data_IF_717975090356
#
_entry.id   IF_717975090356
#
_cell.length_a   1.000
_cell.length_b   1.000
_cell.length_c   1.000
_cell.angle_alpha   90.00
_cell.angle_beta   90.00
_cell.angle_gamma   90.00
#
_symmetry.space_group_name_H-M   'P 1'
#
loop_
_entity.id
_entity.type
_entity.pdbx_description
1 polymer ?
#
# COMPACT_ATOMS: atom_id res chain seq x y z
N UNK A 1 -3.03 1.33 32.48
CA UNK A 1 -1.52 1.83 31.98
C UNK A 1 -1.39 3.51 32.10
N UNK A 2 -0.49 4.00 33.57
CA UNK A 2 -0.11 5.16 33.92
C UNK A 2 0.79 5.75 32.46
N UNK A 3 0.53 6.72 31.89
CA UNK A 3 1.28 7.90 32.13
C UNK A 3 2.77 7.43 30.75
N UNK A 4 2.67 7.14 29.59
CA UNK A 4 3.36 7.62 28.47
C UNK A 4 2.75 9.24 28.51
N UNK A 5 3.98 9.91 28.46
CA UNK A 5 3.86 11.34 28.19
C UNK A 5 3.19 11.09 27.18
N UNK A 6 2.08 12.10 26.71
CA UNK A 6 1.49 12.27 25.42
C UNK A 6 1.81 13.57 25.01
N UNK A 7 3.30 12.79 23.86
CA UNK A 7 3.85 13.60 23.27
C UNK A 7 2.87 15.32 22.90
N UNK A 8 3.77 16.58 21.95
CA UNK A 8 3.28 17.37 21.87
C UNK A 8 2.41 16.77 20.33
N UNK A 9 1.19 17.35 20.32
CA UNK A 9 0.21 17.21 19.22
C UNK A 9 0.77 16.98 18.01
N UNK A 10 -0.37 16.63 16.89
CA UNK A 10 0.36 16.91 15.12
C UNK A 10 -0.24 18.24 14.90
N UNK A 11 0.42 18.59 13.99
CA UNK A 11 -0.95 19.40 12.68
C UNK A 11 -1.25 18.60 11.91
N UNK A 12 -2.14 18.51 11.33
CA UNK A 12 -3.13 17.66 10.50
C UNK A 12 -3.06 18.89 9.07
N UNK A 13 -2.47 18.38 8.32
CA UNK A 13 -2.57 19.08 6.47
C UNK A 13 -3.35 18.25 6.02
N UNK A 14 -4.08 18.91 5.48
CA UNK A 14 -5.02 18.42 4.62
C UNK A 14 -5.57 19.05 3.14
N UNK A 15 -4.79 20.30 2.77
CA UNK A 15 -5.43 21.29 1.72
C UNK A 15 -3.97 20.24 0.55
N UNK A 16 -4.55 19.81 -0.66
CA UNK A 16 -3.96 19.82 -1.61
C UNK A 16 -2.71 20.00 -1.83
N UNK A 17 -2.32 21.30 -1.84
CA UNK A 17 -1.27 22.07 -2.05
C UNK A 17 0.06 21.95 -0.77
N UNK A 18 -0.51 21.91 0.22
CA UNK A 18 0.22 21.99 1.64
C UNK A 18 0.30 20.70 1.67
N UNK A 19 0.06 19.53 1.26
CA UNK A 19 0.08 18.01 1.17
C UNK A 19 1.70 17.98 -0.04
N UNK A 20 1.55 18.66 -1.09
CA UNK A 20 2.62 18.17 -2.30
C UNK A 20 3.28 18.83 -1.84
N UNK A 21 3.69 20.18 -1.17
CA UNK A 21 4.82 21.49 -0.90
C UNK A 21 5.78 20.42 0.24
N UNK A 22 4.91 19.64 1.35
CA UNK A 22 5.54 19.09 2.54
C UNK A 22 6.35 17.89 1.67
N UNK A 23 5.30 17.45 0.57
CA UNK A 23 6.13 15.59 0.36
C UNK A 23 7.60 16.09 -0.63
N UNK A 24 7.37 17.05 -0.95
CA UNK A 24 8.73 17.84 -1.59
C UNK A 24 9.94 18.55 -1.21
N UNK A 25 9.17 18.72 -0.19
CA UNK A 25 10.74 19.14 1.01
C UNK A 25 11.42 18.53 2.20
N UNK A 26 11.55 17.48 1.94
CA UNK A 26 12.39 16.59 2.97
C UNK A 26 13.08 16.93 3.66
N UNK A 27 14.16 18.23 3.07
CA UNK A 27 14.77 18.87 4.31
C UNK A 27 14.06 19.92 5.75
N UNK A 28 13.11 20.12 4.81
CA UNK A 28 11.91 20.73 6.13
C UNK A 28 10.83 19.97 6.93
N UNK A 29 10.99 18.93 6.34
CA UNK A 29 9.81 17.80 6.58
C UNK A 29 10.23 15.83 6.52
N UNK A 30 11.34 15.93 7.14
CA UNK A 30 11.74 14.62 7.53
C UNK A 30 10.93 13.49 7.76
N UNK A 31 11.13 12.51 7.40
CA UNK A 31 10.91 11.52 7.61
C UNK A 31 11.46 10.23 8.76
N UNK A 32 12.83 10.38 9.24
CA UNK A 32 13.45 10.04 10.14
C UNK A 32 12.91 9.64 11.44
N UNK A 33 12.02 10.33 11.86
CA UNK A 33 11.49 10.33 12.89
C UNK A 33 10.35 9.55 13.31
N UNK A 34 9.66 8.51 12.00
CA UNK A 34 8.69 8.09 12.09
C UNK A 34 7.85 8.47 10.95
N UNK A 35 7.31 7.52 10.37
CA UNK A 35 5.58 7.89 9.77
C UNK A 35 4.57 7.99 9.97
N UNK A 36 4.23 7.30 11.42
CA UNK A 36 2.96 7.43 12.08
C UNK A 36 2.91 8.40 13.13
N UNK A 37 1.40 8.85 13.92
CA UNK A 37 1.36 9.83 14.64
C UNK A 37 2.36 9.47 15.49
N UNK A 38 1.90 7.93 16.20
CA UNK A 38 2.81 7.54 17.65
C UNK A 38 4.03 7.89 17.49
N UNK A 39 5.17 8.42 18.66
CA UNK A 39 6.25 8.61 18.93
C UNK A 39 6.90 7.12 18.77
N UNK A 40 8.39 6.49 17.94
CA UNK A 40 8.93 5.82 17.99
C UNK A 40 9.95 6.19 18.00
N UNK A 41 11.06 5.21 18.89
CA UNK A 41 12.44 5.26 18.32
C UNK A 41 13.25 5.78 17.12
N UNK A 42 14.34 5.92 16.30
CA UNK A 42 14.49 5.99 15.45
C UNK A 42 14.80 4.11 14.86
N UNK A 43 15.38 3.97 15.64
CA UNK A 43 15.93 2.32 15.20
C UNK A 43 14.34 1.26 15.31
N UNK A 44 13.24 1.53 15.97
CA UNK A 44 11.99 0.64 16.22
C UNK A 44 11.51 1.69 14.42
N UNK A 45 11.33 2.94 13.73
CA UNK A 45 11.09 3.72 12.65
C UNK A 45 12.09 3.08 11.50
N UNK A 46 13.54 2.73 11.69
CA UNK A 46 14.15 2.31 10.52
C UNK A 46 13.59 0.17 10.29
N UNK A 47 13.08 -0.07 11.94
CA UNK A 47 13.03 -1.23 11.92
C UNK A 47 11.59 -1.71 10.45
N UNK A 48 10.91 -0.92 10.93
CA UNK A 48 9.61 -1.56 10.18
C UNK A 48 9.65 -0.01 8.98
N UNK A 49 9.84 0.77 8.73
CA UNK A 49 9.72 1.62 7.92
C UNK A 49 11.21 1.71 6.73
N UNK A 50 11.84 1.15 7.08
CA UNK A 50 12.77 0.98 5.89
C UNK A 50 12.86 2.64 5.86
N UNK A 51 13.34 2.66 4.07
CA UNK A 51 13.55 3.85 3.62
C UNK A 51 12.32 4.80 3.72
N UNK A 52 11.18 4.20 3.91
CA UNK A 52 10.30 5.60 4.06
C UNK A 52 10.17 6.27 5.40
N UNK A 53 11.22 5.65 6.36
CA UNK A 53 11.52 6.37 7.67
C UNK A 53 12.70 6.61 7.53
N UNK A 54 13.62 6.77 6.31
CA UNK A 54 14.66 7.79 6.55
C UNK A 54 14.97 8.60 5.75
N UNK A 55 16.09 10.15 6.04
CA UNK A 55 16.07 10.88 5.09
C UNK A 55 17.64 10.62 4.07
N UNK A 56 17.40 11.40 2.79
CA UNK A 56 18.78 11.74 2.44
C UNK A 56 20.34 11.81 3.09
N UNK A 57 21.47 11.11 2.74
CA UNK A 57 21.78 10.78 2.19
C UNK A 57 21.49 9.13 1.78
N UNK A 58 20.70 8.54 3.16
CA UNK A 58 20.50 7.19 3.61
C UNK A 58 19.60 6.60 2.84
N UNK A 59 18.78 7.74 2.56
CA UNK A 59 17.20 7.01 1.82
C UNK A 59 17.65 6.96 0.17
N UNK A 60 18.33 7.99 -0.36
CA UNK A 60 18.27 7.94 -1.73
C UNK A 60 19.47 6.11 -2.23
N UNK A 61 20.21 6.28 -1.61
CA UNK A 61 21.31 5.10 -1.39
C UNK A 61 20.61 3.74 -1.33
N UNK A 62 19.89 3.41 -0.29
CA UNK A 62 19.05 2.46 0.11
C UNK A 62 17.59 1.96 -1.23
N UNK A 63 17.27 3.48 -1.74
CA UNK A 63 15.61 3.33 -2.62
C UNK A 63 16.98 3.05 -4.19
N UNK A 64 17.84 3.63 -4.75
CA UNK A 64 18.46 3.20 -5.92
C UNK A 64 19.20 1.61 -5.58
N UNK A 65 19.42 1.19 -4.57
CA UNK A 65 19.69 -0.46 -4.98
C UNK A 65 18.62 -0.78 -5.19
N UNK A 66 17.16 -0.88 -4.64
CA UNK A 66 16.23 -1.78 -4.60
C UNK A 66 15.10 -0.91 -6.16
N UNK A 67 15.73 -0.07 -6.64
CA UNK A 67 14.54 0.85 -7.99
C UNK A 67 15.07 -0.15 -8.88
N UNK A 68 16.14 -1.15 -9.39
CA UNK A 68 16.19 -1.56 -10.31
C UNK A 68 14.99 -2.59 -10.61
N UNK A 69 14.77 -3.18 -9.38
CA UNK A 69 13.84 -4.25 -9.40
C UNK A 69 12.14 -3.78 -9.57
N UNK A 70 12.16 -2.65 -9.56
CA UNK A 70 10.72 -1.94 -9.97
C UNK A 70 10.89 -1.09 -11.10
N UNK A 71 11.57 -1.62 -12.67
CA UNK A 71 11.51 -0.72 -13.86
C UNK A 71 10.65 -1.46 -14.17
N UNK A 72 9.88 -0.52 -15.54
CA UNK A 72 8.83 -0.94 -16.19
C UNK A 72 9.32 -2.40 -16.86
N UNK A 73 10.73 -2.76 -17.29
CA UNK A 73 11.32 -3.45 -18.16
C UNK A 73 11.16 -5.24 -16.98
N UNK A 74 11.35 -5.11 -15.56
CA UNK A 74 11.29 -5.77 -14.91
C UNK A 74 9.77 -6.03 -14.68
N UNK A 75 9.11 -5.19 -14.20
CA UNK A 75 7.44 -4.76 -14.22
C UNK A 75 6.49 -5.51 -15.64
N UNK A 76 7.57 -5.51 -16.88
CA UNK A 76 6.83 -6.21 -17.95
C UNK A 76 7.17 -7.67 -18.13
N UNK A 77 8.21 -7.92 -17.49
CA UNK A 77 8.31 -9.87 -17.15
C UNK A 77 7.71 -10.25 -16.64
N UNK A 78 6.68 -9.74 -15.29
CA UNK A 78 6.26 -10.26 -14.48
C UNK A 78 4.66 -10.37 -14.78
N UNK A 79 4.41 -9.63 -16.19
CA UNK A 79 2.95 -9.12 -16.57
C UNK A 79 1.78 -10.41 -16.54
N UNK A 80 2.83 -11.32 -17.55
CA UNK A 80 1.94 -12.34 -17.59
C UNK A 80 1.68 -13.15 -16.19
N UNK A 81 2.36 -13.28 -15.48
CA UNK A 81 2.26 -13.93 -14.70
C UNK A 81 1.49 -13.24 -13.44
N UNK A 82 0.90 -11.93 -12.97
CA UNK A 82 0.39 -11.12 -12.52
C UNK A 82 -1.05 -11.30 -12.84
N UNK A 83 -1.15 -11.57 -14.56
CA UNK A 83 -2.39 -11.18 -15.39
C UNK A 83 -3.01 -13.52 -15.03
N UNK A 84 -1.91 -14.04 -15.31
CA UNK A 84 -2.39 -15.78 -15.00
C UNK A 84 -2.95 -15.72 -13.67
N UNK A 85 -2.39 -15.44 -12.47
CA UNK A 85 -2.78 -15.37 -11.13
C UNK A 85 -4.51 -14.51 -10.94
N UNK A 86 -4.36 -13.06 -11.31
CA UNK A 86 -6.10 -12.44 -10.90
C UNK A 86 -6.77 -13.63 -12.01
N UNK A 87 -6.72 -14.33 -12.80
CA UNK A 87 -7.65 -14.97 -13.88
C UNK A 87 -8.02 -16.55 -13.03
N UNK A 88 -6.65 -16.66 -12.32
CA UNK A 88 -6.82 -18.04 -11.49
C UNK A 88 -7.83 -17.59 -10.15
N UNK A 89 -7.18 -16.66 -9.73
CA UNK A 89 -8.11 -16.38 -8.27
C UNK A 89 -9.54 -16.03 -8.63
N UNK A 90 -9.91 -15.20 -9.36
CA UNK A 90 -11.07 -15.39 -10.09
C UNK A 90 -12.00 -16.22 -10.32
N UNK A 91 -11.50 -16.67 -10.86
CA UNK A 91 -11.55 -18.43 -11.16
C UNK A 91 -12.15 -19.19 -10.27
N UNK A 92 -11.39 -19.12 -9.33
CA UNK A 92 -11.25 -20.21 -8.16
C UNK A 92 -12.36 -19.46 -7.27
N UNK A 93 -12.46 -18.21 -7.20
CA UNK A 93 -13.64 -17.59 -6.23
C UNK A 93 -14.64 -18.05 -7.03
N UNK A 94 -15.15 -17.81 -8.04
CA UNK A 94 -16.25 -18.21 -8.86
C UNK A 94 -16.20 -20.02 -8.72
N UNK A 95 -15.64 -20.67 -9.02
CA UNK A 95 -15.88 -22.22 -9.08
C UNK A 95 -16.32 -22.56 -7.05
N UNK A 96 -15.56 -21.97 -6.44
CA UNK A 96 -15.55 -22.18 -4.88
C UNK A 96 -17.23 -21.89 -4.38
N UNK A 97 -17.75 -21.12 -5.06
CA UNK A 97 -19.03 -20.17 -4.84
C UNK A 97 -20.14 -20.19 -5.77
N UNK A 98 -20.87 -21.54 -6.20
CA UNK A 98 -21.44 -21.95 -6.97
C UNK A 98 -22.94 -21.05 -7.06
N UNK A 99 -23.18 -20.73 -5.25
CA UNK A 99 -24.24 -19.59 -5.54
C UNK A 99 -24.28 -18.03 -5.56
N UNK A 100 -23.06 -17.70 -6.20
CA UNK A 100 -22.27 -16.24 -6.60
C UNK A 100 -22.38 -15.74 -5.52
N UNK A 101 -22.09 -15.87 -4.78
CA UNK A 101 -21.54 -14.96 -3.33
C UNK A 101 -20.06 -15.10 -2.87
N UNK A 102 -19.69 -14.11 -2.77
CA UNK A 102 -18.25 -14.58 -1.48
C UNK A 102 -17.96 -13.31 -1.08
N UNK A 103 -17.48 -13.41 -0.06
CA UNK A 103 -16.32 -12.38 0.73
C UNK A 103 -14.84 -11.93 -0.11
N UNK A 104 -15.21 -10.77 -0.58
CA UNK A 104 -14.25 -10.15 -1.27
C UNK A 104 -12.63 -10.16 -1.00
N UNK A 105 -12.64 -9.84 0.25
CA UNK A 105 -11.34 -9.30 0.68
C UNK A 105 -10.39 -11.01 1.25
N UNK A 106 -11.02 -11.75 1.53
CA UNK A 106 -10.13 -13.37 1.15
C UNK A 106 -10.11 -13.86 -0.15
N UNK A 107 -11.32 -13.81 -0.67
CA UNK A 107 -11.39 -14.31 -1.96
C UNK A 107 -10.18 -14.16 -3.15
N UNK A 108 -10.33 -12.52 -3.43
CA UNK A 108 -9.20 -12.05 -4.35
C UNK A 108 -8.44 -10.73 -4.26
N UNK A 109 -9.48 -9.84 -3.17
CA UNK A 109 -8.58 -8.74 -3.02
C UNK A 109 -7.03 -8.92 -1.91
N UNK A 110 -7.64 -9.66 -1.61
CA UNK A 110 -6.00 -9.97 -0.04
C UNK A 110 -5.30 -11.72 -1.12
N UNK A 111 -5.65 -11.89 -1.86
CA UNK A 111 -4.62 -12.96 -2.26
C UNK A 111 -3.86 -12.78 -3.54
N UNK A 112 -4.26 -11.37 -4.27
CA UNK A 112 -3.93 -11.06 -5.14
C UNK A 112 -2.32 -10.25 -5.67
N UNK A 113 -2.57 -9.49 -4.50
CA UNK A 113 -1.33 -8.45 -3.90
C UNK A 113 -0.36 -9.23 -3.43
N UNK A 114 -0.71 -10.13 -2.33
CA UNK A 114 0.07 -11.05 -1.71
C UNK A 114 1.06 -12.24 -2.43
N UNK A 115 0.31 -12.71 -3.43
CA UNK A 115 1.23 -13.43 -3.83
C UNK A 115 1.87 -13.20 -5.06
N UNK A 116 1.68 -11.85 -5.35
CA UNK A 116 2.37 -11.17 -6.36
C UNK A 116 3.44 -10.45 -5.43
N UNK A 117 3.76 -10.10 -4.74
CA UNK A 117 4.92 -9.80 -3.59
C UNK A 117 5.45 -10.82 -3.43
N UNK A 118 5.23 -11.63 -2.67
CA UNK A 118 5.85 -13.07 -2.06
C UNK A 118 6.37 -13.77 -3.83
N UNK A 119 5.94 -13.88 -4.45
CA UNK A 119 6.46 -14.28 -5.95
C UNK A 119 7.58 -13.85 -6.21
N UNK A 120 7.62 -12.08 -6.11
CA UNK A 120 8.86 -11.22 -5.95
C UNK A 120 10.04 -11.26 -5.79
N UNK A 121 9.43 -11.35 -4.28
CA UNK A 121 10.65 -11.88 -3.17
C UNK A 121 11.31 -13.31 -2.63
N UNK A 122 10.50 -13.89 -3.72
CA UNK A 122 10.76 -15.81 -3.91
C UNK A 122 10.67 -16.22 -2.66
N UNK A 123 9.01 -15.65 -2.19
CA UNK A 123 8.57 -16.42 -0.87
C UNK A 123 8.27 -17.80 -1.30
N UNK A 124 8.55 -19.34 -0.68
CA UNK A 124 7.62 -20.42 -1.10
C UNK A 124 6.17 -20.15 -0.80
N UNK A 125 5.28 -20.52 -1.97
CA UNK A 125 3.90 -20.83 -1.79
C UNK A 125 3.26 -21.43 -0.64
N UNK A 126 3.98 -22.32 0.88
CA UNK A 126 3.36 -22.91 1.66
C UNK A 126 3.87 -21.63 2.68
N UNK A 127 4.62 -20.29 2.34
CA UNK A 127 4.16 -19.72 3.34
C UNK A 127 4.04 -18.32 3.31
N UNK A 128 3.17 -18.24 1.73
CA UNK A 128 1.89 -17.27 2.11
C UNK A 128 1.14 -17.07 3.08
N UNK A 129 0.31 -18.07 3.43
CA UNK A 129 -0.52 -17.81 4.07
C UNK A 129 -0.34 -16.91 5.73
N UNK A 130 0.97 -17.85 5.90
CA UNK A 130 2.07 -17.15 6.85
C UNK A 130 2.38 -15.55 7.19
N UNK A 131 2.92 -15.03 6.02
CA UNK A 131 3.04 -13.93 5.36
C UNK A 131 1.81 -12.92 5.56
N UNK A 132 0.97 -13.35 5.07
CA UNK A 132 -0.49 -12.78 5.26
C UNK A 132 -1.19 -12.24 6.46
N UNK A 133 -0.47 -13.45 7.78
CA UNK A 133 -0.80 -13.26 9.12
C UNK A 133 -0.20 -12.03 9.40
N UNK A 134 1.21 -12.23 9.18
CA UNK A 134 2.06 -11.30 9.94
C UNK A 134 1.84 -9.62 9.29
N UNK A 135 1.44 -9.53 8.01
CA UNK A 135 1.14 -8.23 7.56
C UNK A 135 -0.31 -7.98 8.04
N UNK A 136 -1.64 -8.33 8.79
CA UNK A 136 -2.44 -8.19 9.14
C UNK A 136 -2.17 -7.54 9.91
N UNK A 137 -1.59 -8.54 11.38
CA UNK A 137 -1.34 -7.89 12.89
C UNK A 137 0.12 -6.41 12.60
N UNK A 138 0.53 -6.52 12.05
CA UNK A 138 1.40 -5.55 11.53
C UNK A 138 0.60 -3.63 11.36
N UNK A 139 -0.16 -3.92 10.43
CA UNK A 139 -1.03 -2.65 9.85
C UNK A 139 -2.63 -2.60 10.36
N UNK A 140 -2.85 -4.20 11.04
CA UNK A 140 -3.99 -4.10 11.97
C UNK A 140 -4.07 -3.87 13.17
N UNK A 141 -2.86 -3.31 13.41
CA UNK A 141 -2.60 -3.13 15.20
C UNK A 141 -3.37 -1.93 15.32
N UNK A 142 -4.19 -2.38 16.59
CA UNK A 142 -4.97 -1.05 17.16
C UNK A 142 -6.44 -1.84 16.89
N UNK A 143 -6.79 -2.43 16.13
CA UNK A 143 -8.36 -3.55 15.77
C UNK A 143 -8.31 -4.41 16.38
N UNK A 144 -9.51 -4.59 17.41
CA UNK A 144 -9.25 -5.54 18.46
C UNK A 144 -9.39 -7.34 18.10
N UNK A 145 -9.88 -6.75 17.03
CA UNK A 145 -10.04 -8.71 15.75
C UNK A 145 -8.92 -8.95 15.43
N UNK A 146 -7.91 -8.38 15.07
CA UNK A 146 -6.92 -8.29 14.25
C UNK A 146 -5.23 -8.30 15.46
N UNK A 147 -5.37 -7.79 16.36
CA UNK A 147 -4.48 -7.68 17.22
C UNK A 147 -4.46 -7.58 18.63
N UNK A 148 -4.63 -8.42 19.33
CA UNK A 148 -5.24 -8.40 20.80
C UNK A 148 -4.32 -7.31 21.59
N UNK A 149 -3.06 -7.05 21.54
CA UNK A 149 -1.97 -6.55 22.33
C UNK A 149 -0.34 -6.29 21.62
N UNK A 150 0.26 -5.42 22.43
CA UNK A 150 1.33 -5.16 21.50
C UNK A 150 2.29 -6.28 21.57
N UNK A 151 1.94 -7.33 22.78
CA UNK A 151 2.88 -8.67 22.63
C UNK A 151 2.42 -9.27 21.51
N UNK A 152 1.60 -9.78 20.81
CA UNK A 152 1.26 -10.35 19.65
C UNK A 152 2.01 -9.25 18.07
N UNK A 153 2.19 -8.13 18.57
CA UNK A 153 2.80 -7.30 17.78
C UNK A 153 4.14 -7.60 17.84
N UNK A 154 4.81 -7.66 18.86
CA UNK A 154 6.31 -7.98 18.93
C UNK A 154 6.60 -9.17 18.41
N UNK A 155 5.68 -10.30 18.83
CA UNK A 155 5.93 -11.32 18.07
C UNK A 155 6.52 -11.63 17.02
N UNK A 156 4.69 -10.86 16.10
CA UNK A 156 4.73 -10.74 14.98
C UNK A 156 6.46 -10.20 14.08
N UNK A 157 6.25 -9.20 14.93
CA UNK A 157 7.84 -8.41 14.22
C UNK A 157 8.86 -8.61 14.58
N UNK A 158 9.43 -10.08 15.33
CA UNK A 158 10.47 -10.83 15.38
C UNK A 158 10.45 -12.01 14.40
N UNK A 159 9.11 -12.55 14.58
CA UNK A 159 8.53 -13.74 13.50
C UNK A 159 9.09 -13.81 11.83
N UNK A 160 8.90 -12.51 11.45
CA UNK A 160 8.83 -12.04 10.23
C UNK A 160 10.19 -11.18 9.71
N UNK A 161 11.20 -10.73 10.93
CA UNK A 161 12.35 -10.09 10.92
C UNK A 161 13.72 -11.67 10.66
N UNK A 162 12.91 -12.64 11.58
CA UNK A 162 13.75 -13.68 11.27
C UNK A 162 13.63 -14.81 10.16
N UNK A 163 12.41 -14.81 9.71
CA UNK A 163 11.70 -15.14 8.36
C UNK A 163 13.15 -14.67 7.08
N UNK A 164 13.12 -13.51 7.39
CA UNK A 164 13.41 -12.26 6.40
C UNK A 164 15.08 -12.77 6.34
N UNK A 165 15.90 -12.75 7.63
CA UNK A 165 17.44 -12.76 7.74
C UNK A 165 17.62 -14.42 7.31
N UNK A 166 16.76 -15.64 7.32
CA UNK A 166 16.76 -16.91 7.21
C UNK A 166 16.79 -17.08 5.30
N UNK A 167 15.88 -15.60 4.95
CA UNK A 167 15.50 -16.00 3.39
C UNK A 167 16.76 -15.46 2.64
N UNK A 168 16.78 -14.37 3.54
CA UNK A 168 18.30 -13.81 2.67
C UNK A 168 19.79 -14.42 2.76
N UNK A 169 19.74 -15.57 3.84
CA UNK A 169 20.83 -16.27 4.05
C UNK A 169 20.64 -17.45 3.29
N UNK A 170 19.39 -17.76 2.72
CA UNK A 170 19.56 -19.01 1.85
C UNK A 170 19.58 -18.09 0.60
N UNK A 171 19.32 -17.18 -0.18
CA UNK A 171 19.84 -16.48 -1.02
C UNK A 171 21.06 -15.68 -1.45
N UNK A 172 21.96 -15.67 -0.38
CA UNK A 172 23.27 -15.53 -0.40
C UNK A 172 24.08 -17.54 -0.61
N UNK A 173 23.65 -18.48 -0.61
CA UNK A 173 23.84 -19.48 -0.62
C UNK A 173 23.25 -19.76 -2.05
N UNK A 174 22.31 -19.36 -2.44
CA UNK A 174 21.31 -20.43 -3.60
C UNK A 174 21.15 -18.91 -4.34
N UNK A 175 21.47 -18.19 -5.24
CA UNK A 175 20.95 -17.36 -5.72
C UNK A 175 20.07 -17.67 -6.60
N UNK A 176 18.40 -16.70 -6.74
CA UNK A 176 17.19 -17.10 -7.72
C UNK A 176 17.51 -15.88 -9.03
N UNK A 177 16.17 -15.49 -9.25
CA UNK A 177 15.67 -14.70 -10.07
C UNK A 177 14.86 -13.47 -9.19
N UNK A 178 15.14 -13.57 -7.97
CA UNK A 178 13.95 -13.03 -7.31
C UNK A 178 14.30 -11.59 -6.59
N UNK A 179 13.54 -10.69 -6.06
CA UNK A 179 14.27 -9.76 -5.23
C UNK A 179 14.91 -9.58 -4.14
N UNK A 180 15.07 -10.82 -3.35
CA UNK A 180 15.63 -11.41 -2.12
C UNK A 180 17.33 -11.18 -2.43
N UNK A 181 17.02 -11.86 -3.44
CA UNK A 181 18.66 -11.88 -4.33
C UNK A 181 19.33 -10.91 -4.87
N UNK A 182 18.46 -10.50 -5.62
CA UNK A 182 18.83 -8.79 -6.08
C UNK A 182 19.31 -7.85 -4.86
N UNK A 183 18.47 -7.89 -3.90
CA UNK A 183 18.62 -7.48 -2.41
C UNK A 183 20.26 -8.18 -1.79
N UNK A 184 20.45 -8.83 -1.65
CA UNK A 184 21.51 -9.45 -0.83
C UNK A 184 22.66 -9.60 -1.36
N UNK A 185 22.91 -9.12 -3.26
CA UNK A 185 23.54 -9.03 -3.96
C UNK A 185 24.06 -7.55 -4.50
N UNK A 186 23.09 -6.50 -4.15
CA UNK A 186 23.11 -5.10 -4.06
C UNK A 186 24.49 -4.40 -3.72
N UNK A 187 25.03 -4.07 -4.16
CA UNK A 187 26.81 -3.62 -4.09
C UNK A 187 26.38 -1.75 -4.35
N UNK A 188 26.49 -1.11 -3.56
CA UNK A 188 26.80 0.63 -3.34
C UNK A 188 28.37 1.26 -3.35
N UNK A 189 29.12 1.62 -3.77
CA UNK A 189 30.28 2.04 -3.65
C UNK A 189 31.08 1.17 -2.88
N UNK A 190 30.98 0.23 -3.32
CA UNK A 190 31.69 -1.17 -2.39
C UNK A 190 30.79 -1.56 -1.09
N UNK A 191 30.31 -1.07 -0.72
CA UNK A 191 28.81 -1.56 0.19
C UNK A 191 27.91 -2.25 -0.08
N UNK A 192 27.51 -3.40 0.64
CA UNK A 192 26.25 -4.22 0.48
C UNK A 192 25.15 -3.80 1.44
N UNK A 193 24.06 -4.23 1.42
CA UNK A 193 22.85 -3.99 2.44
C UNK A 193 23.60 -5.09 3.72
N UNK A 194 23.23 -4.52 4.94
CA UNK A 194 23.41 -5.20 6.14
C UNK A 194 22.27 -6.03 6.46
N UNK A 195 22.34 -7.39 6.78
CA UNK A 195 21.12 -8.23 7.16
C UNK A 195 20.12 -7.57 8.12
N UNK A 196 20.30 -6.55 9.09
CA UNK A 196 19.21 -5.32 9.62
C UNK A 196 18.45 -4.92 8.15
N UNK A 197 18.78 -4.33 7.19
CA UNK A 197 18.76 -3.40 6.05
C UNK A 197 17.80 -4.25 5.20
N UNK A 198 18.75 -5.58 4.64
CA UNK A 198 17.61 -6.64 3.62
C UNK A 198 16.34 -6.94 4.85
N UNK A 199 16.38 -6.90 6.10
CA UNK A 199 15.41 -7.74 7.29
C UNK A 199 13.95 -6.54 6.96
N UNK A 200 14.62 -4.95 7.12
CA UNK A 200 13.99 -4.14 7.48
C UNK A 200 13.17 -3.74 5.88
N UNK A 201 13.94 -4.24 4.99
CA UNK A 201 13.54 -3.59 3.61
C UNK A 201 11.97 -4.69 2.75
N UNK A 202 12.58 -6.01 3.84
CA UNK A 202 11.39 -7.06 3.46
C UNK A 202 10.34 -6.75 3.81
N UNK A 203 10.23 -6.62 5.24
CA UNK A 203 9.62 -6.13 5.92
C UNK A 203 8.41 -5.01 5.36
N UNK A 204 9.32 -4.00 4.92
CA UNK A 204 8.22 -2.77 4.48
C UNK A 204 7.88 -3.13 2.52
N UNK A 205 8.32 -4.13 2.22
CA UNK A 205 7.78 -4.33 0.97
C UNK A 205 6.88 -5.54 0.90
N UNK A 206 7.05 -5.90 1.89
CA UNK A 206 5.59 -7.24 1.95
C UNK A 206 4.40 -6.53 2.85
N UNK A 207 4.57 -5.51 3.41
CA UNK A 207 3.48 -4.66 4.04
C UNK A 207 2.76 -3.68 3.25
N UNK A 208 4.03 -3.14 2.75
CA UNK A 208 3.25 -1.74 1.82
C UNK A 208 2.92 -2.46 0.46
N UNK A 209 3.23 -3.68 -0.07
CA UNK A 209 2.93 -4.04 -1.18
C UNK A 209 1.52 -4.89 -1.02
N UNK A 210 1.11 -5.06 -0.56
CA UNK A 210 -0.14 -6.29 -0.20
C UNK A 210 -1.36 -5.48 0.21
N UNK A 211 -1.36 -5.06 1.22
CA UNK A 211 -1.91 -4.13 2.28
C UNK A 211 -2.75 -3.15 1.77
N UNK A 212 -2.11 -2.21 0.72
CA UNK A 212 -2.70 -0.66 0.17
C UNK A 212 -2.97 -1.03 -1.49
N UNK A 213 -2.87 -2.14 -1.84
CA UNK A 213 -3.84 -2.79 -3.56
C UNK A 213 -5.13 -3.00 -3.09
N UNK A 214 -4.58 -4.29 -1.98
CA UNK A 214 -5.96 -4.82 -1.42
C UNK A 214 -6.90 -4.03 -1.18
N UNK A 215 -7.03 -2.86 -0.19
CA UNK A 215 -7.80 -2.25 0.13
C UNK A 215 -8.32 -1.10 -1.33
N UNK A 216 -7.50 -0.57 -2.44
CA UNK A 216 -7.79 -0.25 -3.49
C UNK A 216 -8.57 -0.45 -4.21
N UNK A 217 -8.41 -2.13 -4.56
CA UNK A 217 -9.52 -3.27 -5.14
C UNK A 217 -10.68 -3.35 -4.65
N UNK A 218 -10.53 -2.87 -3.06
CA UNK A 218 -11.74 -3.55 -2.30
C UNK A 218 -12.77 -2.04 -2.05
N UNK A 219 -12.18 -0.85 -2.15
CA UNK A 219 -13.13 0.26 -2.38
C UNK A 219 -13.61 0.55 -3.54
N UNK A 220 -12.49 0.05 -4.55
CA UNK A 220 -13.10 0.38 -6.31
C UNK A 220 -14.34 -0.76 -6.45
N UNK A 221 -14.38 -1.93 -6.29
CA UNK A 221 -15.58 -2.67 -6.30
C UNK A 221 -16.59 -2.05 -5.46
N UNK A 222 -16.41 -1.36 -4.35
CA UNK A 222 -17.87 -0.92 -3.33
C UNK A 222 -17.92 0.12 -4.53
N UNK A 223 -16.89 1.42 -4.78
CA UNK A 223 -17.12 2.22 -5.41
C UNK A 223 -18.31 2.22 -7.25
N UNK A 224 -17.10 0.75 -7.68
CA UNK A 224 -18.75 0.41 -8.78
C UNK A 224 -19.92 -0.24 -8.18
N UNK A 225 -20.15 -1.09 -7.14
CA UNK A 225 -21.52 -1.00 -6.98
C UNK A 225 -22.48 0.26 -6.44
N UNK A 226 -21.78 1.12 -5.81
CA UNK A 226 -22.56 2.28 -5.36
C UNK A 226 -22.52 3.12 -6.78
N UNK A 227 -22.05 2.90 -7.90
CA UNK A 227 -22.25 3.75 -9.16
C UNK A 227 -22.25 2.53 -10.45
N UNK A 228 -23.54 2.29 -10.27
CA UNK A 228 -23.35 1.27 -11.31
C UNK A 228 -23.16 1.74 -13.24
N UNK A 229 -23.63 3.24 -13.05
CA UNK A 229 -23.21 3.87 -14.59
C UNK A 229 -21.64 3.89 -14.77
N UNK A 230 -21.26 3.89 -13.56
CA UNK A 230 -19.35 4.24 -13.82
C UNK A 230 -19.16 3.07 -14.08
N UNK A 231 -19.53 1.94 -13.11
CA UNK A 231 -19.35 0.13 -13.92
C UNK A 231 -19.64 0.32 -15.20
N UNK A 232 -20.90 0.40 -15.68
CA UNK A 232 -20.98 0.41 -17.05
C UNK A 232 -20.30 1.04 -17.91
N UNK A 233 -20.51 2.31 -17.69
CA UNK A 233 -19.42 3.06 -18.49
C UNK A 233 -17.96 2.64 -19.09
N UNK A 234 -17.17 1.62 -17.20
CA UNK A 234 -16.12 1.44 -17.94
C UNK A 234 -16.09 -0.01 -18.56
N UNK A 235 -16.66 -1.05 -18.18
CA UNK A 235 -16.81 -2.20 -18.62
C UNK A 235 -17.43 -1.99 -20.37
N UNK A 236 -18.17 -1.11 -20.67
CA UNK A 236 -18.65 -0.93 -22.14
C UNK A 236 -17.05 -0.58 -22.96
N UNK A 237 -15.87 0.18 -22.53
CA UNK A 237 -14.69 0.27 -23.22
C UNK A 237 -13.63 0.61 -22.01
N UNK A 238 -13.42 -0.75 -22.19
CA UNK A 238 -12.21 -1.48 -20.95
C UNK A 238 -11.44 -0.55 -20.94
N UNK A 239 -10.37 -0.95 -22.35
CA UNK A 239 -9.29 -0.32 -22.30
C UNK A 239 -8.87 0.82 -22.43
N UNK A 240 -9.64 1.60 -23.04
CA UNK A 240 -9.93 3.17 -23.05
C UNK A 240 -9.65 4.14 -21.75
N UNK A 241 -10.75 3.24 -20.60
CA UNK A 241 -11.37 3.77 -19.38
C UNK A 241 -9.69 3.74 -18.68
N UNK A 242 -10.01 1.76 -18.55
CA UNK A 242 -9.27 1.26 -17.55
C UNK A 242 -8.07 2.04 -17.03
N UNK A 243 -7.10 3.05 -17.86
CA UNK A 243 -5.94 4.13 -17.40
C UNK A 243 -6.49 5.17 -16.26
N UNK A 244 -7.66 5.89 -16.50
CA UNK A 244 -8.62 6.62 -15.77
C UNK A 244 -9.19 6.34 -14.37
N UNK A 245 -9.47 5.06 -14.82
CA UNK A 245 -10.55 4.46 -14.32
C UNK A 245 -9.74 4.13 -12.33
N UNK A 246 -8.10 3.11 -13.08
CA UNK A 246 -7.29 3.05 -12.43
C UNK A 246 -6.74 3.94 -11.25
N UNK A 247 -6.66 5.16 -11.34
CA UNK A 247 -6.27 6.13 -10.95
C UNK A 247 -7.84 7.06 -10.05
N UNK A 248 -8.73 7.12 -10.57
CA UNK A 248 -9.49 7.69 -9.59
C UNK A 248 -9.91 6.49 -8.96
N UNK A 249 -9.93 5.37 -8.91
CA UNK A 249 -9.69 4.50 -7.84
C UNK A 249 -9.12 4.28 -6.51
N UNK A 250 -7.25 4.31 -7.07
CA UNK A 250 -6.28 5.28 -6.33
C UNK A 250 -6.98 6.31 -5.36
N UNK A 251 -6.91 7.34 -6.08
CA UNK A 251 -7.61 8.78 -5.66
C UNK A 251 -9.19 8.63 -4.88
N UNK A 252 -9.90 7.88 -5.01
CA UNK A 252 -10.86 7.06 -4.62
C UNK A 252 -10.77 6.50 -2.97
N UNK A 253 -10.08 5.40 -3.18
CA UNK A 253 -9.33 4.58 -2.15
C UNK A 253 -9.02 5.58 -0.73
N UNK A 254 -7.71 6.08 -1.48
CA UNK A 254 -6.60 6.84 -0.77
C UNK A 254 -6.08 5.75 0.22
N UNK A 255 -5.68 4.54 0.35
CA UNK A 255 -5.49 3.21 1.04
C UNK A 255 -4.31 4.19 2.39
N UNK A 256 -3.59 4.68 2.25
CA UNK A 256 -2.82 5.51 3.25
C UNK A 256 -3.65 6.64 3.49
N UNK A 257 -4.09 6.97 4.85
CA UNK A 257 -4.84 7.81 5.05
C UNK A 257 -3.89 8.97 5.70
N UNK A 258 -2.58 8.67 6.14
CA UNK A 258 -1.82 10.04 6.16
C UNK A 258 -0.63 9.34 6.25
N UNK A 259 0.64 10.34 5.92
CA UNK A 259 2.65 9.90 6.05
C UNK A 259 2.42 11.09 7.61
N UNK A 260 3.14 10.92 8.60
CA UNK A 260 4.00 11.85 9.25
C UNK A 260 4.80 12.16 8.83
N UNK A 261 5.36 13.51 9.18
CA UNK A 261 7.01 14.44 8.79
C UNK A 261 7.07 15.07 10.41
N UNK A 262 8.33 15.06 10.30
CA UNK A 262 8.59 15.66 11.78
C UNK A 262 9.63 17.24 11.14
N UNK A 263 8.83 18.72 11.11
CA UNK A 263 9.84 19.79 11.54
C UNK A 263 10.68 20.05 11.64
N UNK A 264 12.26 20.14 10.58
CA UNK A 264 13.57 20.21 11.19
C UNK A 264 13.87 21.31 11.34
N UNK A 265 13.39 22.76 11.03
CA UNK A 265 13.58 23.78 11.49
C UNK A 265 12.08 24.97 11.49
N UNK A 266 12.46 25.94 11.94
CA UNK A 266 11.05 26.57 11.99
C UNK A 266 10.92 27.30 10.78
N UNK A 267 9.99 27.29 10.58
CA UNK A 267 9.45 27.23 8.98
C UNK A 267 7.67 27.50 9.13
N UNK A 268 6.86 27.89 8.18
CA UNK A 268 5.46 28.26 7.72
C UNK A 268 4.77 27.41 6.26
N UNK A 269 3.74 26.82 7.10
CA UNK A 269 3.19 26.74 5.80
C UNK A 269 1.79 27.02 5.82
N UNK A 270 1.00 27.28 5.00
CA UNK A 270 -0.04 27.89 4.86
C UNK A 270 -0.44 29.16 5.63
N UNK A 271 0.32 29.80 6.41
CA UNK A 271 0.11 30.87 7.10
C UNK A 271 0.35 30.56 8.85
N UNK A 272 0.72 28.98 8.76
CA UNK A 272 0.68 28.56 10.41
C UNK A 272 2.04 28.62 10.58
N UNK A 273 3.04 28.84 11.42
CA UNK A 273 4.01 28.66 11.95
C UNK A 273 4.25 27.57 12.69
N UNK A 274 5.64 26.53 12.33
CA UNK A 274 5.60 25.77 12.53
C UNK A 274 7.13 25.59 13.38
N UNK A 275 7.05 24.89 14.24
CA UNK A 275 8.97 25.08 14.90
C UNK A 275 9.78 23.56 14.69
N UNK A 276 10.63 23.66 15.09
CA UNK A 276 11.65 22.19 15.14
C UNK A 276 10.87 21.51 16.15
N UNK A 277 10.58 20.31 15.67
CA UNK A 277 10.35 19.06 16.12
C UNK A 277 8.32 19.04 16.43
N UNK A 278 8.26 19.82 15.51
CA UNK A 278 6.44 19.53 15.50
C UNK A 278 6.53 18.37 14.20
N UNK A 279 5.13 17.78 14.55
CA UNK A 279 4.54 17.07 13.64
C UNK A 279 3.35 17.33 13.10
N UNK A 280 3.80 16.92 11.78
CA UNK A 280 2.38 17.08 10.24
C UNK A 280 2.28 15.59 9.62
N UNK A 281 0.91 15.45 9.98
CA UNK A 281 0.35 14.33 9.43
C UNK A 281 0.08 14.88 7.67
N UNK A 282 -0.01 14.16 6.98
CA UNK A 282 -0.36 14.53 5.51
C UNK A 282 -1.49 13.82 5.14
N UNK A 283 -2.33 14.42 5.55
CA UNK A 283 -3.72 13.71 4.80
C UNK A 283 -3.88 13.44 3.49
N UNK A 284 -3.81 11.88 2.71
CA UNK A 284 -4.18 11.91 1.58
C UNK A 284 -5.42 11.85 1.12
N UNK A 285 -6.62 11.10 1.62
CA UNK A 285 -7.68 11.10 1.20
C UNK A 285 -8.30 13.07 1.34
N UNK A 286 -8.12 13.61 2.24
CA UNK A 286 -8.28 15.23 2.49
C UNK A 286 -8.12 15.81 1.35
N UNK A 287 -6.71 15.40 0.95
CA UNK A 287 -5.88 16.01 -0.17
C UNK A 287 -6.55 15.76 -1.73
N UNK A 288 -7.09 14.49 -1.62
CA UNK A 288 -7.42 13.32 -2.98
C UNK A 288 -9.42 14.14 -2.84
N UNK A 289 -9.67 14.97 -2.08
CA UNK A 289 -11.00 15.80 -2.33
C UNK A 289 -11.27 16.96 -1.79
N UNK A 290 -9.92 17.59 -1.98
CA UNK A 290 -9.95 19.05 -2.27
C UNK A 290 -10.51 20.25 -3.05
N UNK A 291 -11.15 20.79 -3.15
CA UNK A 291 -11.94 21.47 -4.35
C UNK A 291 -11.13 22.03 -4.68
N UNK A 292 -10.10 22.78 -4.59
CA UNK A 292 -9.51 23.98 -4.79
C UNK A 292 -8.84 23.41 -6.26
N UNK A 293 -8.45 21.52 -5.91
CA UNK A 293 -7.54 21.21 -6.90
C UNK A 293 -8.54 19.95 -7.81
N UNK A 294 -9.73 19.39 -7.30
CA UNK A 294 -10.40 18.35 -7.96
C UNK A 294 -12.15 19.19 -8.65
N UNK A 295 -12.27 19.25 -9.48
CA UNK A 295 -13.77 19.73 -9.84
C UNK A 295 -14.13 18.62 -9.37
N UNK A 296 -15.47 19.08 -8.52
CA UNK A 296 -16.55 17.65 -7.98
C UNK A 296 -15.83 16.81 -6.95
N UNK A 297 -15.05 17.09 -6.52
CA UNK A 297 -14.19 15.82 -5.43
C UNK A 297 -14.42 15.03 -5.09
N UNK A 298 -15.93 14.68 -4.36
CA UNK A 298 -16.62 14.36 -3.89
C UNK A 298 -17.35 12.75 -4.51
N UNK A 299 -17.26 13.02 -6.07
CA UNK A 299 -18.03 12.42 -7.36
C UNK A 299 -17.28 11.39 -7.75
N UNK A 300 -17.49 10.19 -7.73
CA UNK A 300 -16.41 8.76 -8.11
C UNK A 300 -16.54 8.84 -9.50
N UNK A 301 -15.66 9.21 -10.34
CA UNK A 301 -15.61 9.10 -12.09
C UNK A 301 -14.31 8.74 -12.33
N UNK A 302 -14.73 7.33 -13.54
CA UNK A 302 -13.97 6.92 -14.12
C UNK A 302 -13.05 7.02 -15.26
N UNK A 303 -13.80 8.36 -15.55
CA UNK A 303 -13.02 9.24 -16.61
C UNK A 303 -12.44 10.56 -16.42
N UNK A 304 -12.50 10.45 -15.15
CA UNK A 304 -11.65 11.90 -14.54
C UNK A 304 -9.92 11.98 -15.17
N UNK A 305 -10.44 13.79 -15.82
CA UNK A 305 -8.77 14.19 -16.21
C UNK A 305 -8.99 15.00 -16.34
N UNK A 306 -7.79 16.01 -16.15
CA UNK A 306 -6.74 15.19 -15.18
C UNK A 306 -6.89 15.06 -13.49
N UNK A 307 -6.09 13.66 -13.39
CA UNK A 307 -6.55 13.44 -12.22
C UNK A 307 -5.19 13.12 -11.34
N UNK A 308 -4.62 14.30 -10.81
CA UNK A 308 -3.49 14.91 -9.95
C UNK A 308 -3.47 13.91 -8.45
N UNK A 309 -4.15 13.05 -8.16
CA UNK A 309 -3.96 12.67 -7.32
C UNK A 309 -2.85 12.62 -6.25
N UNK A 310 -2.78 12.73 -5.08
CA UNK A 310 -1.83 11.88 -4.15
C UNK A 310 -1.46 11.09 -3.16
N UNK A 311 -2.86 9.49 -3.97
CA UNK A 311 -2.92 8.44 -3.28
C UNK A 311 -1.80 7.56 -3.48
N UNK A 312 -0.43 7.64 -4.16
CA UNK A 312 1.08 7.38 -4.20
C UNK A 312 1.58 8.57 -3.77
N UNK A 313 1.53 9.18 -2.71
CA UNK A 313 1.96 9.99 -1.92
C UNK A 313 2.06 11.11 -2.82
N UNK A 314 2.75 12.90 -2.52
CA UNK A 314 2.45 14.11 -2.77
C UNK A 314 3.89 14.55 -4.09
N UNK A 315 4.47 13.30 -4.46
CA UNK A 315 5.65 13.70 -5.21
C UNK A 315 7.09 13.98 -4.36
N UNK A 316 8.04 14.04 -4.91
CA UNK A 316 9.39 14.01 -4.29
C UNK A 316 10.11 12.58 -3.99
N UNK A 317 11.00 12.53 -3.01
CA UNK A 317 11.75 11.62 -2.74
C UNK A 317 10.70 10.11 -2.16
N UNK A 318 10.00 10.42 -1.45
CA UNK A 318 9.12 9.28 -1.13
C UNK A 318 8.01 8.96 -1.96
N UNK A 319 7.73 9.20 -3.37
CA UNK A 319 7.03 8.82 -4.10
C UNK A 319 6.92 7.04 -4.27
N UNK A 320 5.57 7.31 -3.97
CA UNK A 320 5.74 5.24 -4.11
C UNK A 320 6.04 4.21 -4.70
N UNK A 321 7.27 3.72 -4.40
CA UNK A 321 7.93 2.91 -5.07
C UNK A 321 7.51 1.80 -6.40
N UNK A 322 6.16 0.93 -5.25
CA UNK A 322 5.49 0.27 -6.38
C UNK A 322 4.61 0.85 -7.25
N UNK A 323 3.96 2.19 -7.03
CA UNK A 323 2.81 2.60 -7.85
C UNK A 323 2.72 2.31 -9.36
N UNK A 324 3.65 1.91 -10.30
CA UNK A 324 3.44 0.76 -11.75
C UNK A 324 2.63 -0.21 -11.53
N UNK A 325 3.41 -0.98 -10.46
CA UNK A 325 2.89 -2.53 -10.40
C UNK A 325 1.45 -2.47 -9.50
N UNK A 326 1.32 -1.59 -8.33
CA UNK A 326 0.19 -1.43 -7.94
C UNK A 326 -1.19 -1.07 -9.41
N UNK A 327 -0.51 -0.07 -10.08
CA UNK A 327 -1.55 0.47 -11.27
C UNK A 327 -1.74 -1.20 -12.32
N UNK A 328 -0.61 -1.94 -12.08
CA UNK A 328 -1.46 -3.53 -13.25
C UNK A 328 -1.76 -4.33 -12.28
N UNK A 329 -1.52 -4.48 -10.75
CA UNK A 329 -2.40 -5.13 -10.13
C UNK A 329 -4.22 -4.66 -10.02
N UNK A 330 -4.10 -3.55 -10.24
CA UNK A 330 -5.33 -3.03 -10.10
C UNK A 330 -6.12 -2.95 -11.15
N UNK A 331 -5.48 -2.98 -12.53
CA UNK A 331 -5.92 -3.34 -13.66
C UNK A 331 -6.28 -4.32 -13.81
N UNK A 332 -5.61 -5.32 -13.55
CA UNK A 332 -5.96 -6.94 -13.82
C UNK A 332 -6.90 -7.36 -13.37
N UNK A 333 -7.05 -7.11 -11.77
CA UNK A 333 -7.90 -7.12 -11.11
C UNK A 333 -9.52 -6.98 -11.68
N UNK A 334 -9.18 -5.83 -12.12
CA UNK A 334 -10.61 -5.32 -12.56
C UNK A 334 -11.01 -5.81 -13.91
N UNK A 335 -10.13 -6.27 -14.41
CA UNK A 335 -10.08 -6.97 -16.25
C UNK A 335 -10.52 -8.17 -16.40
N UNK A 336 -10.26 -9.21 -14.68
CA UNK A 336 -10.94 -10.27 -14.42
C UNK A 336 -12.07 -10.23 -14.16
N UNK A 337 -12.42 -9.39 -13.28
CA UNK A 337 -13.68 -8.78 -12.47
C UNK A 337 -15.23 -9.25 -13.98
N UNK A 338 -14.32 -8.08 -14.76
CA UNK A 338 -15.22 -7.57 -16.41
C UNK A 338 -15.49 -9.14 -17.05
N UNK A 339 -14.13 -9.69 -16.68
CA UNK A 339 -14.38 -10.63 -17.86
C UNK A 339 -15.37 -11.75 -17.38
N UNK A 340 -15.25 -12.06 -15.88
CA UNK A 340 -15.48 -13.32 -15.93
C UNK A 340 -17.13 -13.07 -15.02
N UNK A 341 -17.26 -12.23 -14.30
CA UNK A 341 -18.68 -11.75 -13.16
C UNK A 341 -18.96 -10.07 -13.54
N UNK A 342 -19.11 -9.68 -14.48
CA UNK A 342 -19.26 -8.48 -14.99
C UNK A 342 -20.54 -7.29 -13.78
N UNK A 343 -21.35 -8.69 -13.13
CA UNK A 343 -22.29 -7.93 -12.62
C UNK A 343 -21.61 -8.39 -10.93
N UNK A 344 -20.99 -8.36 -10.72
CA UNK A 344 -20.44 -8.17 -9.28
C UNK A 344 -20.90 -7.08 -8.58
N UNK A 345 -21.64 -7.12 -7.35
CA UNK A 345 -21.91 -5.96 -6.42
C UNK A 345 -21.36 -6.42 -5.12
N UNK A 346 -21.34 -5.45 -4.60
CA UNK A 346 -21.31 -5.63 -2.88
C UNK A 346 -22.77 -5.59 -2.28
N UNK A 347 -23.39 -6.70 -1.06
CA UNK A 347 -24.23 -6.75 -1.16
C UNK A 347 -24.83 -5.97 0.73
N UNK A 348 -23.62 -6.02 1.23
CA UNK A 348 -23.60 -4.75 2.14
C UNK A 348 -22.70 -3.98 2.69
N UNK A 349 -22.58 -3.04 3.52
CA UNK A 349 -21.69 -2.11 4.21
C UNK A 349 -20.29 -3.23 5.07
N UNK A 350 -19.22 -2.54 3.77
CA UNK A 350 -17.81 -3.14 4.53
C UNK A 350 -17.71 -3.33 6.25
N UNK A 351 -17.19 -4.30 6.12
CA UNK A 351 -16.56 -4.34 7.56
C UNK A 351 -15.21 -3.22 7.74
N UNK A 352 -14.84 -2.15 8.13
CA UNK A 352 -14.20 -1.44 7.93
C UNK A 352 -12.90 -1.59 8.45
N UNK A 353 -11.75 -1.79 8.50
CA UNK A 353 -10.41 -1.65 9.62
C UNK A 353 -10.81 -0.49 10.22
N UNK A 354 -10.45 -0.67 11.89
CA UNK A 354 -10.02 0.22 12.66
C UNK A 354 -8.65 0.84 12.77
N UNK A 355 -8.16 1.82 11.59
CA UNK A 355 -7.01 1.99 12.01
C UNK A 355 -7.03 3.53 11.26
N UNK A 356 -6.40 4.33 12.23
CA UNK A 356 -6.47 5.71 11.56
C UNK A 356 -4.94 5.70 10.54
N UNK A 357 -4.61 4.91 9.98
CA UNK A 357 -3.00 4.55 9.64
C UNK A 357 -3.60 4.69 7.91
N UNK A 358 -4.20 3.14 7.99
CA UNK A 358 -5.28 2.42 6.63
C UNK A 358 -6.37 2.93 6.61
N UNK A 359 -6.80 2.72 5.33
CA UNK A 359 -8.04 3.27 5.27
C UNK A 359 -8.71 2.13 4.67
N UNK A 360 -8.68 1.09 5.54
CA UNK A 360 -8.62 -0.51 4.97
C UNK A 360 -10.13 -1.34 5.18
N UNK A 361 -10.57 -2.25 4.49
CA UNK A 361 -11.71 -3.02 4.56
C UNK A 361 -11.05 -4.64 4.99
N UNK A 362 -11.92 -4.71 5.80
CA UNK A 362 -11.62 -6.20 6.54
C UNK A 362 -12.65 -7.44 5.67
N UNK A 363 -13.40 -6.80 5.81
CA UNK A 363 -14.67 -7.92 4.83
C UNK A 363 -15.72 -6.61 3.78
N UNK A 364 -16.06 -8.10 2.53
CA UNK A 364 -16.49 -7.22 1.83
C UNK A 364 -17.88 -8.19 0.98
N UNK A 365 -18.81 -8.81 2.15
CA UNK A 365 -20.15 -9.24 0.86
C UNK A 365 -20.02 -8.99 -0.71
N UNK A 366 -19.90 -9.65 -1.36
CA UNK A 366 -20.50 -9.31 -2.55
C UNK A 366 -21.25 -10.41 -3.39
N UNK A 367 -21.98 -10.17 -4.54
CA UNK A 367 -22.69 -11.28 -4.99
C UNK A 367 -22.56 -10.94 -6.43
N UNK A 368 -22.83 -12.34 -7.19
CA UNK A 368 -22.93 -12.22 -8.71
C UNK A 368 -23.79 -12.85 -9.55
N UNK A 369 -24.29 -13.10 -10.35
CA UNK A 369 -24.86 -13.85 -11.61
C UNK A 369 -24.13 -14.99 -11.28
N UNK A 370 -24.92 -16.38 -10.72
CA UNK A 370 -24.27 -17.51 -11.27
C UNK A 370 -24.25 -17.68 -13.22
N UNK A 371 -22.47 -18.65 -13.29
CA UNK A 371 -23.14 -18.98 -14.57
C UNK A 371 -23.82 -20.67 -14.41
N UNK A 372 -24.73 -20.43 -15.39
CA UNK A 372 -25.57 -21.91 -15.54
C UNK A 372 -24.85 -22.94 -16.09
#
# INVERSE_FOLDING_TARGET
>A
MEGTEQGRGHYAVTRYDDVFHASRHPELFSSAMGITIGDQTPELAEYFGSMIAMDDPRHIRLRNIVRSAFTPRVLARIEDSVRDRARRIVAAMVAENPDGSAELVAALAGPLPLQIICDMMGIPEQDHQRVFHWTNVILGFGDPEIATGFDDFLKVAMDIGAYAAALADDRRAHPGEDLTTSLVEAELDGERLTSAEVASFFILLVVAGNETTRNAISHGVLALSRHPDQRDGWWNDYDTIAPTAVEEVVRWASPVAYMRRTVTRDTELSGVKLVEGDKVTLWYGSANRDAAKFDDPWTFDVRRHPNPHVGFGGGGAHFCLGANLARREITVAFEELHRQIPDIAATEEPDCLRSAFIHGIKRLPVSWTPSR
#
